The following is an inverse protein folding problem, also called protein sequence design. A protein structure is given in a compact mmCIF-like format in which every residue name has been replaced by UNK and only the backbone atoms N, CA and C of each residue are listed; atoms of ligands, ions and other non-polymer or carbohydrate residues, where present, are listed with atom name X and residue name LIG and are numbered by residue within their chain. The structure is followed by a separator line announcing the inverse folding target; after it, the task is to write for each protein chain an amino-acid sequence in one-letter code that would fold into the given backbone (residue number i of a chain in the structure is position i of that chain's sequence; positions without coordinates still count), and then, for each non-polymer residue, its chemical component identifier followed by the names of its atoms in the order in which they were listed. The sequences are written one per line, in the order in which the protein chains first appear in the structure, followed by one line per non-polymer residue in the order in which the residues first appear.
data_IF_967527387334
#
_entry.id   IF_967527387334
#
_cell.length_a   1.000
_cell.length_b   1.000
_cell.length_c   1.000
_cell.angle_alpha   90.00
_cell.angle_beta   90.00
_cell.angle_gamma   90.00
#
_symmetry.space_group_name_H-M   'P 1'
#
loop_
_entity.id
_entity.type
_entity.pdbx_description
1 polymer ?
#
# COMPACT_ATOMS: atom_id res chain seq x y z
N UNK A 1 22.08 -5.49 -11.53
CA UNK A 1 20.69 -6.03 -11.03
C UNK A 1 20.73 -6.46 -9.83
N UNK A 2 19.82 -5.89 -8.72
CA UNK A 2 20.34 -6.42 -6.97
C UNK A 2 19.39 -7.45 -6.95
N UNK A 3 20.38 -8.21 -5.70
CA UNK A 3 19.60 -9.59 -5.74
C UNK A 3 18.61 -9.70 -4.86
N UNK A 4 18.27 -8.73 -3.98
CA UNK A 4 17.52 -8.45 -2.95
C UNK A 4 16.56 -7.22 -3.40
N UNK A 5 15.29 -7.94 -4.38
CA UNK A 5 14.87 -6.25 -4.29
C UNK A 5 12.99 -6.91 -5.04
N UNK A 6 12.52 -6.34 -4.34
CA UNK A 6 10.63 -6.25 -4.78
C UNK A 6 10.28 -5.17 -5.29
N UNK A 7 9.50 -5.18 -6.96
CA UNK A 7 8.96 -3.61 -6.92
C UNK A 7 7.59 -4.22 -6.14
N UNK A 8 7.24 -2.89 -5.89
CA UNK A 8 5.75 -1.98 -5.94
C UNK A 8 4.77 -1.19 -6.69
N UNK A 9 3.62 -1.80 -7.01
CA UNK A 9 2.71 -1.19 -7.79
C UNK A 9 1.19 -0.34 -7.14
N UNK A 10 1.23 0.27 -6.71
CA UNK A 10 0.19 0.91 -6.25
C UNK A 10 -1.20 1.47 -6.65
N UNK A 11 -2.25 1.43 -6.87
CA UNK A 11 -3.61 1.27 -7.29
C UNK A 11 -4.57 1.89 -6.29
N UNK A 12 -4.75 3.08 -6.10
CA UNK A 12 -5.67 3.72 -5.28
C UNK A 12 -6.93 4.03 -5.36
N UNK A 13 -8.23 4.33 -4.59
CA UNK A 13 -9.59 4.38 -5.52
C UNK A 13 -10.49 4.76 -4.19
N UNK A 14 -11.17 5.58 -4.27
CA UNK A 14 -11.99 6.03 -3.37
C UNK A 14 -13.20 5.70 -3.69
N UNK A 15 -13.67 4.99 -2.23
CA UNK A 15 -14.75 4.13 -1.95
C UNK A 15 -16.10 5.27 -1.15
N UNK A 16 -16.74 6.05 -2.53
CA UNK A 16 -18.21 6.73 -2.45
C UNK A 16 -19.16 6.32 -1.55
N UNK A 17 -19.46 4.71 -2.07
CA UNK A 17 -20.70 3.96 -1.19
C UNK A 17 -20.15 3.80 0.13
N UNK A 18 -18.90 3.52 0.82
CA UNK A 18 -18.53 3.30 2.18
C UNK A 18 -18.34 4.68 2.66
N UNK A 19 -18.42 5.96 2.13
CA UNK A 19 -18.01 7.51 2.76
C UNK A 19 -19.26 8.08 3.20
N UNK A 20 -18.75 8.62 3.98
CA UNK A 20 -19.88 9.49 4.32
C UNK A 20 -18.70 11.32 4.56
N UNK A 21 -18.85 11.74 3.80
CA UNK A 21 -18.32 13.11 3.36
C UNK A 21 -18.68 14.58 4.51
N UNK A 22 -19.65 14.20 4.64
CA UNK A 22 -20.43 15.14 5.26
C UNK A 22 -20.54 15.08 7.08
N UNK A 23 -19.79 13.70 7.26
CA UNK A 23 -19.48 14.06 8.59
C UNK A 23 -17.78 13.37 8.82
N UNK A 24 -17.16 13.72 7.60
CA UNK A 24 -15.45 13.72 7.38
C UNK A 24 -15.35 12.29 7.40
N UNK A 25 -15.75 11.60 6.39
CA UNK A 25 -15.33 10.28 6.46
C UNK A 25 -15.34 9.61 4.87
N UNK A 26 -14.17 9.34 4.83
CA UNK A 26 -13.30 9.10 3.66
C UNK A 26 -12.66 7.71 3.31
N UNK A 27 -13.31 6.98 2.56
CA UNK A 27 -12.84 5.27 2.57
C UNK A 27 -12.05 5.29 1.18
N UNK A 28 -11.21 4.91 1.26
CA UNK A 28 -9.91 4.30 0.40
C UNK A 28 -10.16 2.50 0.28
N UNK A 29 -9.85 2.44 -1.23
CA UNK A 29 -9.49 1.21 -0.94
C UNK A 29 -7.83 0.86 -1.71
N UNK A 30 -7.08 0.51 -1.50
CA UNK A 30 -5.81 0.28 -2.37
C UNK A 30 -5.49 -0.88 -3.07
N UNK A 31 -5.02 -1.16 -3.96
CA UNK A 31 -4.59 -2.57 -4.76
C UNK A 31 -3.17 -2.45 -4.90
N UNK A 32 -2.40 -3.24 -4.63
CA UNK A 32 -0.54 -3.48 -4.33
C UNK A 32 -0.39 -4.52 -5.18
N UNK A 33 0.58 -5.07 -5.95
CA UNK A 33 1.11 -5.58 -6.51
C UNK A 33 2.68 -5.71 -6.18
N UNK A 34 3.08 -6.80 -5.60
CA UNK A 34 4.75 -6.89 -5.14
C UNK A 34 5.47 -7.95 -6.16
N UNK A 35 5.90 -7.74 -6.88
CA UNK A 35 6.51 -8.42 -7.95
C UNK A 35 8.41 -8.91 -7.07
N UNK A 36 8.47 -10.27 -7.11
CA UNK A 36 10.20 -10.14 -6.90
C UNK A 36 10.86 -9.90 -8.20
N UNK A 37 11.48 -8.91 -7.93
CA UNK A 37 12.41 -8.45 -9.44
C UNK A 37 13.81 -8.70 -8.81
N UNK A 38 13.91 -9.55 -7.69
CA UNK A 38 15.81 -9.73 -7.21
C UNK A 38 15.92 -10.80 -7.74
N UNK A 39 17.11 -11.61 -7.30
CA UNK A 39 17.28 -12.83 -7.86
C UNK A 39 17.45 -14.04 -6.97
N UNK A 40 16.96 -13.57 -5.67
CA UNK A 40 16.36 -14.48 -4.61
C UNK A 40 15.56 -14.44 -4.11
N UNK A 41 14.64 -15.71 -3.89
CA UNK A 41 13.60 -16.01 -3.13
C UNK A 41 13.26 -15.15 -1.61
N UNK A 42 12.23 -14.29 -1.29
CA UNK A 42 12.39 -13.63 -0.04
C UNK A 42 10.70 -13.99 0.45
N UNK A 43 10.83 -13.33 1.53
CA UNK A 43 9.44 -13.26 1.83
C UNK A 43 9.33 -12.41 2.77
N UNK A 44 8.12 -11.50 2.07
CA UNK A 44 7.80 -10.39 3.22
C UNK A 44 6.87 -10.98 4.77
N UNK A 45 7.83 -9.87 5.50
CA UNK A 45 7.30 -10.91 7.30
C UNK A 45 6.39 -9.23 7.53
N UNK A 46 6.47 -7.87 7.42
CA UNK A 46 5.83 -7.01 8.09
C UNK A 46 5.74 -5.94 7.28
N UNK A 47 4.54 -5.01 7.77
CA UNK A 47 4.59 -3.65 7.02
C UNK A 47 4.43 -2.27 7.79
N UNK A 48 4.80 -1.64 7.29
CA UNK A 48 4.68 -0.22 7.62
C UNK A 48 4.57 0.59 7.57
N UNK A 49 2.88 1.73 7.45
CA UNK A 49 2.35 2.70 6.92
C UNK A 49 2.21 3.86 7.49
N UNK A 50 2.18 4.90 6.72
CA UNK A 50 2.28 6.27 7.36
C UNK A 50 1.28 7.12 6.57
N UNK A 51 -0.17 7.57 7.18
CA UNK A 51 -1.04 7.52 6.39
C UNK A 51 -1.07 9.13 7.10
N UNK A 52 -1.35 10.38 5.70
CA UNK A 52 -1.12 11.55 6.22
C UNK A 52 -2.31 12.19 5.63
N UNK A 53 -3.28 12.75 6.11
CA UNK A 53 -4.42 13.91 5.85
C UNK A 53 -4.03 14.92 5.15
N UNK A 54 -4.84 16.03 4.96
CA UNK A 54 -4.82 17.34 4.45
C UNK A 54 -4.40 18.45 5.42
N UNK A 55 -4.54 17.60 7.30
CA UNK A 55 -4.48 18.76 8.40
C UNK A 55 -3.41 18.63 8.56
N UNK A 56 -2.56 17.66 7.80
CA UNK A 56 -1.20 17.32 8.92
C UNK A 56 -1.10 15.93 9.45
N UNK A 57 -2.50 15.72 10.02
CA UNK A 57 -2.81 14.45 10.72
C UNK A 57 -2.23 13.61 10.24
N UNK A 58 -1.19 12.76 11.12
CA UNK A 58 -0.48 11.30 10.48
C UNK A 58 -0.68 10.14 11.76
N UNK A 59 -0.97 9.12 10.79
CA UNK A 59 -1.52 7.65 11.50
C UNK A 59 -0.45 6.63 11.24
N UNK A 60 0.58 5.94 12.28
CA UNK A 60 1.26 4.98 11.47
C UNK A 60 0.76 3.74 12.24
N UNK A 61 0.53 2.89 10.86
CA UNK A 61 0.35 1.51 11.43
C UNK A 61 1.49 0.64 11.25
N UNK A 62 1.35 -0.15 11.91
CA UNK A 62 2.73 -1.56 11.72
C UNK A 62 1.32 -3.06 12.18
N UNK A 63 1.96 -3.78 10.97
CA UNK A 63 1.80 -5.17 11.74
C UNK A 63 2.30 -6.29 10.94
N UNK A 64 2.70 -7.16 11.29
CA UNK A 64 2.68 -8.42 10.26
C UNK A 64 2.30 -8.93 9.06
N UNK A 65 2.52 -9.64 8.26
CA UNK A 65 2.22 -9.95 6.69
C UNK A 65 1.44 -8.41 5.46
N UNK A 66 0.91 -8.98 5.05
CA UNK A 66 -0.37 -8.12 4.45
C UNK A 66 -1.50 -8.85 3.94
N UNK A 67 -3.04 -8.55 4.24
CA UNK A 67 -3.97 -8.94 4.95
C UNK A 67 -3.92 -10.49 5.05
N UNK A 68 -3.14 -11.05 6.31
CA UNK A 68 -3.09 -11.89 6.69
C UNK A 68 -2.43 -13.02 6.17
N UNK A 69 -1.10 -12.71 5.13
CA UNK A 69 -0.15 -13.55 4.40
C UNK A 69 0.90 -13.14 4.23
N UNK A 70 2.19 -13.98 4.41
CA UNK A 70 3.43 -13.68 4.39
C UNK A 70 3.95 -13.81 3.06
N UNK A 71 3.51 -13.72 2.15
CA UNK A 71 4.28 -14.41 1.38
C UNK A 71 5.40 -14.37 0.23
N UNK A 72 6.16 -15.61 0.19
CA UNK A 72 6.70 -16.11 -0.46
C UNK A 72 6.85 -15.87 -1.26
N UNK A 73 7.81 -15.45 -2.25
CA UNK A 73 8.24 -15.16 -3.66
C UNK A 73 9.67 -15.79 -4.19
N UNK A 74 9.55 -16.06 -5.26
CA UNK A 74 10.85 -16.62 -5.75
C UNK A 74 10.95 -15.34 -6.88
N UNK A 75 11.83 -15.44 -7.56
CA UNK A 75 12.32 -14.30 -8.64
C UNK A 75 11.17 -14.82 -9.75
N UNK A 76 10.65 -13.76 -9.96
CA UNK A 76 9.63 -13.33 -10.95
C UNK A 76 7.87 -13.43 -10.59
N UNK A 77 7.84 -14.52 -9.45
CA UNK A 77 6.58 -14.40 -8.42
C UNK A 77 5.93 -13.14 -8.05
N UNK A 78 4.81 -12.99 -8.21
CA UNK A 78 3.77 -11.67 -7.73
C UNK A 78 2.99 -12.10 -6.53
N UNK A 79 2.55 -11.15 -5.75
CA UNK A 79 1.79 -11.10 -4.97
C UNK A 79 0.53 -10.09 -4.97
N UNK A 80 -0.42 -10.09 -5.23
CA UNK A 80 -1.45 -8.68 -5.28
C UNK A 80 -2.83 -9.10 -4.39
N UNK A 81 -2.66 -7.37 -3.35
CA UNK A 81 -3.72 -7.58 -2.39
C UNK A 81 -4.75 -6.45 -3.02
N UNK A 82 -5.60 -6.18 -1.73
CA UNK A 82 -6.53 -5.39 -1.82
C UNK A 82 -6.61 -5.14 -0.27
N UNK A 83 -6.65 -3.74 0.37
CA UNK A 83 -6.71 -3.05 1.67
C UNK A 83 -7.61 -1.87 1.52
N UNK A 84 -7.95 -1.21 2.96
CA UNK A 84 -8.16 -0.29 2.61
C UNK A 84 -7.78 0.67 4.15
N UNK A 85 -8.14 1.64 3.67
CA UNK A 85 -7.93 3.25 5.16
C UNK A 85 -8.73 4.20 4.93
N UNK A 86 -9.06 4.14 5.98
CA UNK A 86 -9.84 5.81 5.77
C UNK A 86 -9.16 7.66 6.06
N UNK A 87 -9.94 8.28 6.15
CA UNK A 87 -9.42 9.71 6.28
C UNK A 87 -10.47 10.46 6.44
N UNK A 88 -10.34 12.27 7.28
CA UNK A 88 -10.85 12.48 7.90
C UNK A 88 -11.04 13.54 6.86
N UNK A 89 -10.22 14.15 5.57
CA UNK A 89 -10.05 14.71 4.66
C UNK A 89 -10.24 14.09 3.27
N UNK A 90 -11.04 14.98 2.26
CA UNK A 90 -10.88 14.30 1.25
C UNK A 90 -9.49 14.22 0.94
N UNK A 91 -8.66 14.31 1.18
CA UNK A 91 -7.46 14.23 0.83
C UNK A 91 -6.39 13.79 1.12
N UNK A 92 -5.32 12.84 0.74
CA UNK A 92 -4.08 12.97 1.92
C UNK A 92 -3.22 11.80 1.14
N UNK A 93 -2.09 11.46 1.82
CA UNK A 93 -0.72 10.90 1.04
C UNK A 93 -0.48 9.22 2.07
N UNK A 94 -0.22 8.09 1.58
CA UNK A 94 0.32 7.09 1.94
C UNK A 94 1.74 6.82 1.78
N UNK A 95 2.17 6.62 2.27
CA UNK A 95 3.72 5.46 2.00
C UNK A 95 4.36 4.60 3.42
N UNK A 96 5.09 3.70 2.94
CA UNK A 96 5.37 2.86 4.30
C UNK A 96 6.57 1.80 3.80
N UNK A 97 6.77 0.74 3.93
CA UNK A 97 7.58 -0.21 4.41
C UNK A 97 7.37 -0.99 4.22
N UNK A 98 7.97 -2.27 3.54
CA UNK A 98 7.76 -3.66 3.63
C UNK A 98 9.02 -3.87 4.13
N UNK A 99 9.19 -4.99 5.39
CA UNK A 99 10.54 -5.68 5.53
C UNK A 99 10.30 -7.22 5.41
N UNK A 100 11.31 -7.70 4.57
CA UNK A 100 11.35 -8.95 3.84
C UNK A 100 13.04 -9.26 4.38
N UNK A 101 12.45 -10.81 4.31
CA UNK A 101 13.78 -11.80 4.97
C UNK A 101 14.19 -12.79 3.40
N UNK A 102 15.03 -12.39 2.98
CA UNK A 102 15.78 -13.67 2.13
C UNK A 102 15.76 -15.03 2.47
N UNK A 103 15.86 -16.17 1.58
CA UNK A 103 16.01 -17.38 1.61
C UNK A 103 17.56 -17.78 2.66
N UNK A 104 18.09 -16.70 2.31
CA UNK A 104 19.73 -16.82 2.19
C UNK A 104 20.02 -16.14 3.64
N UNK A 105 18.80 -16.10 4.39
CA UNK A 105 18.93 -14.92 5.62
C UNK A 105 19.20 -13.34 5.27
N UNK A 106 19.30 -13.18 4.66
CA UNK A 106 19.42 -11.06 4.13
C UNK A 106 18.63 -11.00 4.73
N UNK A 107 18.48 -9.70 5.44
CA UNK A 107 17.25 -8.90 5.74
C UNK A 107 16.75 -7.20 4.54
N UNK A 108 15.99 -6.96 4.32
CA UNK A 108 15.72 -5.78 3.52
C UNK A 108 14.66 -5.54 3.69
N UNK A 109 14.73 -4.08 3.29
CA UNK A 109 13.42 -3.22 2.94
C UNK A 109 12.94 -2.78 1.63
N UNK A 110 11.41 -2.97 1.86
CA UNK A 110 11.16 -2.16 0.21
C UNK A 110 10.15 -1.10 0.80
N UNK A 111 10.57 -0.21 0.08
CA UNK A 111 9.89 1.42 -0.07
C UNK A 111 8.66 0.57 -0.89
N UNK A 112 7.24 1.34 -0.14
CA UNK A 112 5.87 1.80 -0.79
C UNK A 112 6.16 3.42 -1.03
N UNK A 113 6.56 3.63 -2.50
CA UNK A 113 6.46 4.86 -2.66
C UNK A 113 5.17 5.39 -2.39
N UNK A 114 5.61 7.21 -1.70
CA UNK A 114 3.94 8.07 -1.49
C UNK A 114 3.23 8.09 -2.74
N UNK A 115 2.12 7.86 -2.15
CA UNK A 115 0.81 7.42 -3.43
C UNK A 115 -0.57 8.23 -2.56
N UNK A 116 -1.02 9.45 -3.63
CA UNK A 116 -1.89 10.50 -3.02
C UNK A 116 -3.74 9.39 -3.56
N UNK A 117 -4.40 9.95 -1.93
CA UNK A 117 -5.95 9.19 -1.79
C UNK A 117 -6.35 10.54 -2.16
N UNK A 118 -7.64 10.40 -3.05
CA UNK A 118 -7.69 11.66 -3.87
C UNK A 118 -9.47 11.42 -4.19
N UNK A 119 -10.02 11.78 -3.07
CA UNK A 119 -11.91 11.66 -3.26
C UNK A 119 -12.58 12.49 -4.28
N UNK A 120 -11.53 13.91 -4.03
CA UNK A 120 -12.41 14.79 -4.99
C UNK A 120 -11.88 14.21 -6.81
N UNK A 121 -10.78 13.86 -7.03
CA UNK A 121 -10.38 13.36 -8.57
C UNK A 121 -10.85 12.10 -8.49
N UNK A 122 -11.09 11.11 -7.94
CA UNK A 122 -12.02 9.91 -8.16
C UNK A 122 -13.27 10.36 -8.13
N UNK A 123 -13.98 10.77 -7.90
CA UNK A 123 -15.52 11.76 -7.92
C UNK A 123 -15.23 12.45 -9.37
N UNK A 124 -14.40 13.35 -9.81
CA UNK A 124 -14.50 14.08 -11.10
C UNK A 124 -13.92 12.64 -11.95
N UNK A 125 -13.13 11.83 -12.32
CA UNK A 125 -13.34 10.53 -13.20
C UNK A 125 -14.26 10.19 -13.21
N UNK A 126 -15.15 9.86 -12.55
CA UNK A 126 -16.32 9.02 -12.64
C UNK A 126 -17.72 9.92 -13.22
N UNK A 127 -17.24 11.34 -13.23
CA UNK A 127 -18.67 12.56 -13.81
C UNK A 127 -17.88 12.22 -14.97
N UNK A 128 -16.69 11.88 -15.61
CA UNK A 128 -16.72 12.02 -16.83
C UNK A 128 -17.34 11.17 -17.87
N UNK A 129 -18.49 10.06 -17.90
CA UNK A 129 -18.85 9.35 -18.15
C UNK A 129 -20.05 9.09 -18.51
#
# INVERSE_FOLDING_TARGET
MSKYQFKVEVLPRFLMAQSAPDQGLFVFAYTIKITNVGSVTAQLISRTWNVNDANGHTEKVKGLGVVGQQPLLKPGDAFEYTSGTRLRTPTGTMHGTFFCVAEDGEKFDTDVPMFVLDALSAGDARTLH
#
